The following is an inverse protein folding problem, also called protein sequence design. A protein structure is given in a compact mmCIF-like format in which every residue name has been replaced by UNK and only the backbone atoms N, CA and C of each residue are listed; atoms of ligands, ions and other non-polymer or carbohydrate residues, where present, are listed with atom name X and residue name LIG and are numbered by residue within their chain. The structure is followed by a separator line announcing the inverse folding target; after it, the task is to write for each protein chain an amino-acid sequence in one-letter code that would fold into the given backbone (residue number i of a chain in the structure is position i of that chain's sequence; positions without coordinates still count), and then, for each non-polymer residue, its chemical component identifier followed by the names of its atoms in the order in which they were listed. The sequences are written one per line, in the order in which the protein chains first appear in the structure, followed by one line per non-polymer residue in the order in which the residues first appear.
data_IF_163346742425
#
_entry.id   IF_163346742425
#
_cell.length_a   1.000
_cell.length_b   1.000
_cell.length_c   1.000
_cell.angle_alpha   90.00
_cell.angle_beta   90.00
_cell.angle_gamma   90.00
#
_symmetry.space_group_name_H-M   'P 1'
#
loop_
_entity.id
_entity.type
_entity.pdbx_description
1 polymer ?
#
# COMPACT_ATOMS: atom_id res chain seq x y z
N UNK A 1 -8.36 -26.36 1.92
CA UNK A 1 -9.17 -25.50 1.29
C UNK A 1 -10.52 -25.59 1.10
N UNK A 2 -11.19 -25.31 2.14
CA UNK A 2 -12.60 -25.34 1.89
C UNK A 2 -13.41 -24.58 3.25
N UNK A 3 -13.84 -23.21 2.77
CA UNK A 3 -14.84 -22.79 3.68
C UNK A 3 -15.25 -21.09 2.92
N UNK A 4 -15.44 -21.08 1.87
CA UNK A 4 -16.17 -19.46 0.94
C UNK A 4 -17.60 -20.07 0.33
N UNK A 5 -18.54 -20.58 1.38
CA UNK A 5 -19.44 -20.63 0.71
C UNK A 5 -21.29 -20.18 1.50
N UNK A 6 -20.72 -18.56 1.88
CA UNK A 6 -21.86 -17.57 2.74
C UNK A 6 -21.64 -16.20 2.03
N UNK A 7 -22.47 -15.92 0.97
CA UNK A 7 -22.56 -14.53 0.22
C UNK A 7 -21.96 -13.44 0.93
N UNK A 8 -21.16 -12.68 0.28
CA UNK A 8 -20.05 -11.73 1.46
C UNK A 8 -20.82 -10.44 1.07
N UNK A 9 -21.02 -9.56 2.44
CA UNK A 9 -21.78 -8.19 2.70
C UNK A 9 -20.89 -7.42 1.47
N UNK A 10 -21.61 -6.49 0.17
CA UNK A 10 -20.95 -5.58 -0.29
C UNK A 10 -21.04 -4.30 0.35
N UNK A 11 -19.65 -4.19 1.09
CA UNK A 11 -19.56 -3.28 1.74
C UNK A 11 -18.18 -2.41 0.39
N UNK A 12 -18.84 -0.97 0.46
CA UNK A 12 -17.72 -0.29 -0.22
C UNK A 12 -17.15 0.44 0.91
N UNK A 13 -15.37 0.70 0.58
CA UNK A 13 -14.35 1.34 1.58
C UNK A 13 -14.45 1.70 2.31
N UNK A 14 -14.69 1.89 3.74
CA UNK A 14 -14.92 2.87 4.66
C UNK A 14 -14.40 4.13 4.49
N UNK A 15 -15.27 5.12 4.30
CA UNK A 15 -14.34 6.35 4.72
C UNK A 15 -13.36 6.78 5.85
N UNK A 16 -12.29 7.26 5.45
CA UNK A 16 -11.30 7.63 6.29
C UNK A 16 -11.42 9.14 6.95
N UNK A 17 -11.72 8.88 8.51
CA UNK A 17 -12.32 9.85 9.19
C UNK A 17 -10.82 10.84 9.23
N UNK A 18 -9.70 9.94 9.20
CA UNK A 18 -8.58 11.00 9.39
C UNK A 18 -7.31 10.25 8.37
N UNK A 19 -6.65 11.07 7.87
CA UNK A 19 -5.45 10.98 7.06
C UNK A 19 -3.91 10.32 7.98
N UNK A 20 -4.45 10.33 9.53
CA UNK A 20 -3.32 9.71 10.35
C UNK A 20 -3.47 8.46 10.80
N UNK A 21 -4.60 8.03 11.09
CA UNK A 21 -5.36 6.85 11.43
C UNK A 21 -6.23 6.45 10.63
N UNK A 22 -6.16 4.89 10.39
CA UNK A 22 -6.84 4.06 9.63
C UNK A 22 -8.33 4.14 9.81
N UNK A 23 -9.13 3.50 9.19
CA UNK A 23 -10.72 3.84 9.69
C UNK A 23 -10.95 2.52 10.70
N UNK A 24 -11.43 2.57 12.20
CA UNK A 24 -11.15 1.66 12.81
C UNK A 24 -11.97 0.45 12.48
N UNK A 25 -13.11 0.61 11.24
CA UNK A 25 -13.48 -0.83 11.01
C UNK A 25 -12.56 -1.83 10.60
N UNK A 26 -11.66 -1.23 10.02
CA UNK A 26 -10.78 -1.69 9.58
C UNK A 26 -9.80 -3.08 10.65
N UNK A 27 -10.39 -2.52 11.98
CA UNK A 27 -9.59 -3.38 12.69
C UNK A 27 -10.11 -4.50 13.01
N UNK A 28 -11.50 -4.66 12.84
CA UNK A 28 -12.09 -5.83 13.10
C UNK A 28 -12.02 -6.83 11.67
N UNK A 29 -11.89 -6.41 10.23
CA UNK A 29 -11.71 -7.10 9.48
C UNK A 29 -10.34 -7.81 9.57
N UNK A 30 -9.38 -7.33 9.93
CA UNK A 30 -7.91 -7.85 10.40
C UNK A 30 -8.06 -8.74 11.15
N UNK A 31 -9.06 -8.69 12.13
CA UNK A 31 -9.27 -9.51 12.88
C UNK A 31 -10.00 -11.28 12.64
N UNK A 32 -10.92 -10.88 12.79
CA UNK A 32 -12.01 -11.85 12.22
C UNK A 32 -11.88 -12.12 10.68
N UNK A 33 -11.88 -11.18 9.62
CA UNK A 33 -12.19 -11.75 8.29
C UNK A 33 -11.03 -11.38 7.30
N UNK A 34 -9.67 -11.71 7.48
CA UNK A 34 -8.45 -10.91 6.93
C UNK A 34 -8.60 -10.99 5.49
N UNK A 35 -9.33 -11.49 4.55
CA UNK A 35 -9.56 -11.15 3.57
C UNK A 35 -10.91 -11.36 3.25
N UNK A 36 -11.69 -10.63 2.97
CA UNK A 36 -12.72 -10.58 2.56
C UNK A 36 -13.33 -9.89 1.25
N UNK A 37 -14.71 -10.18 0.53
CA UNK A 37 -15.01 -9.59 -0.76
C UNK A 37 -15.54 -7.93 -0.92
N UNK A 38 -14.85 -7.20 -1.54
CA UNK A 38 -15.10 -5.50 -1.54
C UNK A 38 -15.68 -4.95 -2.82
N UNK A 39 -16.68 -4.71 -3.15
CA UNK A 39 -16.86 -4.01 -4.46
C UNK A 39 -15.90 -2.42 -5.25
N UNK A 40 -15.38 -2.45 -6.06
CA UNK A 40 -14.27 -1.59 -5.88
C UNK A 40 -15.64 -0.41 -6.88
N UNK A 41 -14.93 1.15 -6.79
CA UNK A 41 -15.65 2.18 -7.60
C UNK A 41 -15.93 1.60 -8.85
N UNK A 42 -15.29 0.93 -9.89
CA UNK A 42 -15.41 0.84 -10.82
C UNK A 42 -16.52 -0.57 -11.18
N UNK A 43 -16.93 -0.93 -10.37
CA UNK A 43 -18.05 -2.20 -9.63
C UNK A 43 -17.12 -3.30 -10.38
N UNK A 44 -16.41 -3.63 -9.87
CA UNK A 44 -15.48 -4.88 -10.66
C UNK A 44 -15.05 -5.55 -8.48
N UNK A 45 -14.82 -6.67 -8.79
CA UNK A 45 -15.15 -7.14 -6.93
C UNK A 45 -13.16 -7.26 -6.79
N UNK A 46 -13.03 -6.78 -5.61
CA UNK A 46 -11.16 -7.12 -5.29
C UNK A 46 -11.63 -7.51 -3.91
N UNK A 47 -10.44 -8.79 -3.50
CA UNK A 47 -10.10 -8.97 -2.49
C UNK A 47 -8.94 -8.23 -1.38
N UNK A 48 -8.90 -7.45 -0.52
CA UNK A 48 -8.19 -6.56 0.02
C UNK A 48 -7.43 -7.54 0.97
N UNK A 49 -6.13 -7.03 0.82
CA UNK A 49 -4.85 -8.08 1.92
C UNK A 49 -5.49 -7.16 3.43
N UNK A 50 -5.42 -7.32 4.16
CA UNK A 50 -5.67 -5.73 5.06
C UNK A 50 -4.60 -6.51 6.19
N UNK A 51 -3.97 -7.82 6.35
CA UNK A 51 -2.75 -8.05 7.20
C UNK A 51 -1.52 -8.35 6.39
N UNK A 52 -0.39 -7.03 7.50
CA UNK A 52 0.93 -6.82 6.69
C UNK A 52 1.12 -8.83 5.80
N UNK A 53 0.96 -9.62 6.64
CA UNK A 53 1.40 -10.65 6.52
C UNK A 53 1.23 -11.44 4.90
N UNK A 54 -0.52 -11.01 5.11
CA UNK A 54 -0.90 -11.12 3.57
C UNK A 54 -0.40 -10.38 2.10
N UNK A 55 -0.46 -9.14 2.89
CA UNK A 55 0.80 -8.45 1.73
C UNK A 55 1.72 -8.61 0.90
N UNK A 56 2.89 -9.02 1.84
CA UNK A 56 4.16 -9.62 1.96
C UNK A 56 4.20 -10.61 0.62
N UNK A 57 2.72 -11.59 0.49
CA UNK A 57 2.61 -12.63 -0.21
C UNK A 57 2.36 -12.40 -1.75
N UNK A 58 2.00 -10.77 -1.78
CA UNK A 58 1.52 -10.44 -3.35
C UNK A 58 2.82 -10.54 -3.74
N UNK A 59 3.08 -11.45 -4.97
CA UNK A 59 4.16 -11.42 -5.68
C UNK A 59 4.13 -10.36 -6.41
N UNK A 60 5.70 -9.56 -6.46
CA UNK A 60 5.85 -8.44 -7.93
C UNK A 60 5.93 -9.05 -9.34
N UNK A 61 5.22 -9.64 -9.61
CA UNK A 61 4.64 -10.06 -11.42
C UNK A 61 5.77 -10.05 -11.75
N UNK A 62 7.06 -11.20 -11.65
CA UNK A 62 7.83 -11.49 -12.46
C UNK A 62 7.26 -12.02 -13.90
N UNK A 63 8.08 -11.55 -14.92
CA UNK A 63 8.90 -10.99 -15.10
C UNK A 63 9.06 -9.83 -15.51
N UNK A 64 7.84 -9.38 -15.59
CA UNK A 64 7.60 -7.82 -15.71
C UNK A 64 8.05 -6.89 -15.01
N UNK A 65 8.36 -6.97 -13.82
CA UNK A 65 9.12 -5.95 -12.98
C UNK A 65 10.35 -6.07 -12.93
N UNK A 66 11.25 -7.49 -13.60
CA UNK A 66 12.39 -7.35 -13.25
C UNK A 66 13.05 -6.71 -14.34
N UNK A 67 12.81 -6.50 -15.41
CA UNK A 67 13.88 -5.75 -16.45
C UNK A 67 13.65 -4.41 -16.06
N UNK A 68 12.69 -3.63 -15.61
CA UNK A 68 12.78 -2.09 -14.87
C UNK A 68 13.59 -1.89 -13.88
N UNK A 69 13.29 -2.78 -12.57
CA UNK A 69 13.97 -2.87 -11.56
C UNK A 69 15.55 -2.92 -11.42
N UNK A 70 16.11 -3.71 -12.68
CA UNK A 70 17.44 -4.00 -12.98
C UNK A 70 18.30 -2.98 -13.64
N UNK A 71 17.12 -1.83 -14.52
CA UNK A 71 17.57 -0.82 -15.39
C UNK A 71 18.05 0.53 -13.98
N UNK A 72 16.71 0.77 -13.30
CA UNK A 72 17.08 1.94 -12.35
C UNK A 72 17.22 1.49 -10.77
N UNK A 73 17.46 0.75 -10.44
CA UNK A 73 17.53 -0.08 -8.78
C UNK A 73 19.08 0.78 -8.53
N UNK A 74 19.99 0.76 -9.30
CA UNK A 74 21.33 1.38 -9.25
C UNK A 74 21.39 2.72 -8.22
N UNK A 75 20.44 3.85 -9.12
CA UNK A 75 20.38 4.98 -8.72
C UNK A 75 19.08 4.96 -7.46
N UNK A 76 18.83 3.92 -7.09
CA UNK A 76 18.08 4.36 -5.73
C UNK A 76 18.64 3.34 -4.49
N UNK A 77 19.68 2.88 -4.68
CA UNK A 77 20.32 2.64 -3.44
C UNK A 77 20.41 3.32 -2.41
N UNK A 78 20.36 2.95 -1.31
CA UNK A 78 20.75 3.46 0.36
C UNK A 78 21.82 4.72 -0.12
N UNK A 79 23.01 4.04 -0.64
CA UNK A 79 24.53 4.64 -0.45
C UNK A 79 23.53 5.90 -1.30
N UNK A 80 23.22 5.65 -2.53
CA UNK A 80 22.76 7.25 -3.34
C UNK A 80 21.57 8.07 -2.91
N UNK A 81 21.15 7.66 -2.02
CA UNK A 81 19.36 8.38 -0.95
C UNK A 81 20.45 8.99 0.06
N UNK A 82 21.64 8.38 0.36
CA UNK A 82 22.18 9.29 1.44
C UNK A 82 23.41 10.32 1.07
N UNK A 83 23.84 10.27 0.08
CA UNK A 83 24.90 10.95 -0.94
C UNK A 83 23.62 12.28 -0.93
N UNK A 84 22.47 12.50 -1.33
CA UNK A 84 21.36 13.46 -1.76
C UNK A 84 21.07 14.15 -0.08
N UNK A 85 21.44 13.61 0.64
CA UNK A 85 20.62 14.72 2.01
C UNK A 85 21.76 15.81 2.17
N UNK A 86 22.51 16.70 1.28
CA UNK A 86 22.92 17.91 1.84
C UNK A 86 21.94 18.69 0.58
N UNK A 87 21.43 18.00 -0.72
CA UNK A 87 21.00 18.78 -1.32
C UNK A 87 19.28 19.14 -1.15
N UNK A 88 19.01 17.73 -0.32
CA UNK A 88 17.43 17.99 0.14
C UNK A 88 17.16 18.80 1.35
N UNK A 89 18.64 18.99 2.14
CA UNK A 89 18.34 20.41 3.19
C UNK A 89 18.44 21.73 2.79
N UNK A 90 18.82 21.60 1.80
CA UNK A 90 19.34 22.86 0.65
C UNK A 90 17.63 23.36 0.28
N UNK A 91 17.10 22.17 0.00
CA UNK A 91 15.73 22.79 -0.49
C UNK A 91 15.33 22.75 0.69
N UNK A 92 14.73 22.21 1.84
CA UNK A 92 14.39 22.13 3.10
C UNK A 92 14.44 23.26 3.21
N UNK A 93 15.45 24.19 3.35
CA UNK A 93 15.67 25.22 4.03
C UNK A 93 15.66 26.22 3.58
N UNK A 94 15.50 26.09 1.94
CA UNK A 94 14.85 26.81 0.84
C UNK A 94 13.22 27.49 1.20
N UNK A 95 12.58 26.25 1.58
CA UNK A 95 11.02 26.51 1.61
C UNK A 95 11.11 26.55 2.55
N UNK A 96 11.45 26.67 3.71
CA UNK A 96 11.24 27.29 5.55
C UNK A 96 11.25 28.90 5.27
N UNK A 97 12.30 28.92 4.41
CA UNK A 97 12.68 30.40 4.20
C UNK A 97 11.67 31.30 3.46
N UNK A 98 10.81 30.54 2.51
CA UNK A 98 10.54 31.51 1.26
C UNK A 98 8.64 31.01 1.58
N UNK A 99 8.05 30.43 2.76
CA UNK A 99 7.04 29.85 3.31
C UNK A 99 6.21 30.93 3.86
#
# INVERSE_FOLDING_TARGET
MAHADRAPVLTRFPPTPSLFHPPPELNGLQRDRPVTRFRLADGTTGWPATRYEDVCQVPTDPPEHTRPRRLVAGAFTARRADAMRPRVTDVDADLVENS
#
